data_IF_758239558800
#
_entry.id   IF_758239558800
#
_cell.length_a   1.000
_cell.length_b   1.000
_cell.length_c   1.000
_cell.angle_alpha   90.00
_cell.angle_beta   90.00
_cell.angle_gamma   90.00
#
_symmetry.space_group_name_H-M   'P 1'
#
loop_
_entity.id
_entity.type
_entity.pdbx_description
1 polymer ?
#
# COMPACT_ATOMS: atom_id res chain seq x y z
N UNK A 1 -4.80 2.81 -20.07
CA UNK A 1 -4.37 1.72 -19.69
C UNK A 1 -3.68 0.91 -18.42
N UNK A 2 -3.92 0.55 -17.73
CA UNK A 2 -3.56 0.26 -16.09
C UNK A 2 -2.58 -0.52 -16.54
N UNK A 3 -1.27 -0.39 -15.87
CA UNK A 3 0.21 -1.03 -15.63
C UNK A 3 0.63 -1.98 -14.51
N UNK A 4 1.21 -3.02 -14.18
CA UNK A 4 1.50 -3.52 -13.57
C UNK A 4 0.01 -4.00 -12.46
N UNK A 5 -0.64 -3.83 -12.81
CA UNK A 5 -2.07 -4.33 -11.61
C UNK A 5 -2.16 -5.70 -11.56
N UNK A 6 -1.86 -6.02 -9.99
CA UNK A 6 -2.44 -7.21 -9.42
C UNK A 6 -2.99 -6.64 -7.98
N UNK A 7 -4.08 -8.00 -7.34
CA UNK A 7 -4.45 -7.79 -6.08
C UNK A 7 -3.04 -8.74 -5.35
N UNK A 8 -2.80 -8.50 -4.42
CA UNK A 8 -1.80 -8.98 -2.69
C UNK A 8 -3.11 -9.56 -2.56
N UNK A 9 -4.30 -9.26 -1.87
CA UNK A 9 -5.00 -9.56 -0.95
C UNK A 9 -6.52 -9.52 -2.05
N UNK A 10 -6.72 -10.99 -2.47
CA UNK A 10 -8.58 -10.82 -3.48
C UNK A 10 -9.00 -10.01 -2.97
N UNK A 11 -9.75 -9.39 -4.20
CA UNK A 11 -10.99 -7.91 -3.78
C UNK A 11 -10.70 -6.81 -2.78
N UNK A 12 -9.53 -6.76 -2.01
CA UNK A 12 -9.23 -5.73 -1.13
C UNK A 12 -7.79 -5.22 -1.57
N UNK A 13 -7.05 -5.56 -1.97
CA UNK A 13 -5.73 -4.86 -1.56
C UNK A 13 -4.85 -5.08 -2.98
N UNK A 14 -4.49 -4.24 -4.10
CA UNK A 14 -3.92 -4.54 -5.01
C UNK A 14 -2.76 -3.19 -4.97
N UNK A 15 -1.60 -3.57 -5.63
CA UNK A 15 -0.53 -2.77 -6.81
C UNK A 15 -0.76 -2.44 -7.96
N UNK A 16 -0.46 -1.24 -8.28
CA UNK A 16 0.01 -0.85 -9.86
C UNK A 16 0.91 0.15 -10.07
N UNK A 17 1.49 0.40 -11.20
CA UNK A 17 2.13 1.19 -11.48
C UNK A 17 1.19 2.84 -11.60
N UNK A 18 1.49 4.24 -11.80
CA UNK A 18 0.87 4.75 -11.72
C UNK A 18 -0.43 5.56 -12.54
N UNK A 19 -1.65 5.48 -12.41
CA UNK A 19 -2.92 5.73 -13.26
C UNK A 19 -2.80 5.97 -14.40
N UNK A 20 -2.08 7.56 -14.14
CA UNK A 20 -1.58 8.16 -15.68
C UNK A 20 0.09 8.09 -16.23
N UNK A 21 0.16 7.17 -15.73
CA UNK A 21 2.05 6.91 -16.58
C UNK A 21 2.09 6.85 -17.81
N UNK A 22 1.25 6.07 -18.37
CA UNK A 22 0.60 5.66 -19.95
C UNK A 22 -0.12 6.03 -20.76
N UNK A 23 -0.78 7.07 -20.07
CA UNK A 23 -2.26 7.81 -20.97
C UNK A 23 -2.91 8.59 -19.50
N UNK A 24 -3.99 9.13 -20.30
CA UNK A 24 -5.09 10.00 -18.74
C UNK A 24 -5.13 9.34 -17.88
N UNK A 25 -4.60 10.04 -17.04
CA UNK A 25 -5.35 9.88 -15.51
C UNK A 25 -6.79 9.15 -15.51
N UNK A 26 -7.54 9.95 -15.78
CA UNK A 26 -8.95 9.64 -15.35
C UNK A 26 -9.46 8.24 -15.98
N UNK A 27 -8.96 7.78 -17.39
CA UNK A 27 -8.75 6.33 -17.80
C UNK A 27 -8.26 5.25 -17.07
N UNK A 28 -7.10 5.59 -16.42
CA UNK A 28 -6.66 4.84 -15.57
C UNK A 28 -7.35 4.42 -14.12
N UNK A 29 -8.26 5.48 -13.58
CA UNK A 29 -9.37 5.60 -12.40
C UNK A 29 -10.14 4.86 -12.86
N UNK A 30 -10.67 5.43 -13.97
CA UNK A 30 -11.96 4.16 -14.81
C UNK A 30 -11.95 2.80 -14.68
N UNK A 31 -10.91 2.29 -15.15
CA UNK A 31 -9.60 1.30 -15.44
C UNK A 31 -9.86 0.32 -13.77
N UNK A 32 -9.30 1.27 -12.46
CA UNK A 32 -9.34 0.88 -11.08
C UNK A 32 -10.80 0.61 -10.61
N UNK A 33 -11.69 1.41 -11.15
CA UNK A 33 -12.89 1.43 -11.23
C UNK A 33 -13.58 -0.49 -11.37
N UNK A 34 -13.11 -0.71 -12.41
CA UNK A 34 -13.85 -1.40 -13.43
C UNK A 34 -13.49 -2.80 -12.39
N UNK A 35 -12.23 -2.80 -11.68
CA UNK A 35 -11.46 -3.68 -10.89
C UNK A 35 -12.11 -3.54 -9.66
N UNK A 36 -13.00 -3.33 -9.57
CA UNK A 36 -13.92 -2.80 -7.96
C UNK A 36 -13.07 -2.00 -7.09
N UNK A 37 -11.86 -1.54 -7.04
CA UNK A 37 -11.25 -0.65 -6.36
C UNK A 37 -12.24 1.09 -6.50
N UNK A 38 -12.05 0.97 -5.32
CA UNK A 38 -12.63 2.31 -4.45
C UNK A 38 -11.49 3.33 -4.06
N UNK A 39 -10.78 3.60 -3.38
CA UNK A 39 -9.73 3.90 -2.92
C UNK A 39 -8.18 3.75 -3.36
N UNK A 40 -7.61 4.84 -3.49
CA UNK A 40 -6.27 4.97 -4.05
C UNK A 40 -5.19 5.58 -2.95
N UNK A 41 -4.17 4.51 -3.10
CA UNK A 41 -2.71 5.26 -2.44
C UNK A 41 -1.86 5.69 -3.13
N UNK A 42 -1.23 6.70 -3.66
CA UNK A 42 -0.09 7.72 -4.25
C UNK A 42 0.98 7.32 -3.28
N UNK A 43 2.08 6.93 -3.45
CA UNK A 43 2.93 6.97 -2.55
C UNK A 43 4.22 7.97 -3.64
N UNK A 44 4.55 8.24 -5.11
CA UNK A 44 5.13 9.11 -5.68
C UNK A 44 5.19 10.75 -4.98
N UNK A 45 6.06 11.26 -5.47
CA UNK A 45 5.94 12.76 -5.03
C UNK A 45 5.06 13.84 -5.54
N UNK A 46 4.20 13.63 -6.99
CA UNK A 46 2.96 14.27 -7.29
C UNK A 46 1.76 13.96 -6.92
N UNK A 47 1.28 12.41 -6.70
CA UNK A 47 0.35 11.90 -6.39
C UNK A 47 -0.66 12.24 -7.62
N UNK A 48 -1.72 11.60 -7.66
CA UNK A 48 -3.14 11.50 -8.22
C UNK A 48 -3.57 13.41 -8.20
N UNK A 49 -4.17 13.70 -9.12
CA UNK A 49 -4.94 15.45 -8.85
C UNK A 49 -6.28 15.03 -8.51
N UNK A 50 -6.39 15.66 -6.84
CA UNK A 50 -7.73 15.41 -6.03
C UNK A 50 -8.88 15.44 -6.86
N UNK A 51 -9.01 16.29 -7.75
CA UNK A 51 -10.83 16.85 -8.07
C UNK A 51 -10.93 15.46 -9.31
N UNK A 52 -9.93 14.94 -9.69
CA UNK A 52 -9.92 13.67 -10.76
C UNK A 52 -10.03 12.40 -9.74
N UNK A 53 -9.77 12.33 -8.39
CA UNK A 53 -10.07 11.13 -7.78
C UNK A 53 -11.65 11.13 -7.22
N UNK A 54 -12.08 12.65 -7.27
CA UNK A 54 -13.47 13.02 -6.15
C UNK A 54 -14.25 12.36 -7.51
N UNK A 55 -13.92 13.00 -8.94
CA UNK A 55 -14.82 11.98 -10.02
C UNK A 55 -14.99 10.88 -10.06
N UNK A 56 -14.35 10.34 -9.71
CA UNK A 56 -14.53 8.61 -9.28
C UNK A 56 -14.87 8.34 -8.46
N UNK A 57 -15.17 8.99 -7.51
CA UNK A 57 -15.71 8.55 -6.04
C UNK A 57 -15.03 7.71 -5.59
N UNK A 58 -13.70 8.28 -5.56
CA UNK A 58 -12.69 7.14 -4.85
C UNK A 58 -11.95 8.21 -3.45
N UNK A 59 -11.35 7.66 -2.37
CA UNK A 59 -11.24 7.80 -1.79
C UNK A 59 -9.49 8.27 -1.52
N UNK A 60 -8.38 9.12 -1.62
CA UNK A 60 -7.14 9.35 -1.89
C UNK A 60 -6.19 9.07 -0.61
N UNK A 61 -5.48 8.21 -0.46
CA UNK A 61 -4.44 8.94 0.76
C UNK A 61 -3.22 8.99 -0.22
N UNK A 62 -2.24 10.59 0.11
CA UNK A 62 -0.72 10.77 -0.51
C UNK A 62 -0.23 10.83 0.67
N UNK A 63 1.01 9.30 0.61
CA UNK A 63 2.06 9.30 1.46
C UNK A 63 3.22 9.81 0.12
N UNK A 64 3.58 11.06 0.10
CA UNK A 64 4.92 10.65 -0.73
C UNK A 64 6.23 10.11 -0.31
N UNK A 65 6.73 9.23 -0.90
CA UNK A 65 8.09 8.42 -0.77
C UNK A 65 8.92 8.73 -1.74
N UNK A 66 9.88 9.60 -2.09
CA UNK A 66 11.12 9.75 -2.47
C UNK A 66 11.57 8.06 -3.63
N UNK A 67 12.12 8.75 -4.82
CA UNK A 67 12.12 7.11 -5.78
C UNK A 67 13.03 6.27 -4.76
N UNK A 68 13.19 4.63 -5.08
CA UNK A 68 14.13 4.46 -3.95
C UNK A 68 14.32 4.46 -2.79
N UNK A 69 13.37 5.22 -1.93
CA UNK A 69 14.09 5.43 -0.45
C UNK A 69 12.70 4.05 0.34
N UNK A 70 12.85 4.36 1.58
CA UNK A 70 11.85 3.76 2.41
C UNK A 70 10.73 4.82 2.65
N UNK A 71 9.56 4.75 3.14
CA UNK A 71 8.55 5.27 4.02
C UNK A 71 9.28 5.87 5.37
N UNK A 72 8.75 6.73 5.79
CA UNK A 72 8.73 7.14 7.76
C UNK A 72 8.10 6.02 8.03
N UNK A 73 7.99 5.47 9.75
CA UNK A 73 7.30 4.61 10.27
C UNK A 73 5.90 5.96 10.27
N UNK A 74 5.83 7.08 10.64
CA UNK A 74 4.65 7.49 10.58
C UNK A 74 3.93 7.18 9.17
N UNK A 75 4.43 7.43 7.99
CA UNK A 75 3.27 7.02 6.57
C UNK A 75 3.10 5.38 7.19
N UNK A 76 4.20 4.54 7.36
CA UNK A 76 3.45 3.21 6.98
C UNK A 76 2.26 3.02 8.48
N UNK A 77 2.63 3.40 9.53
CA UNK A 77 1.54 3.71 10.48
C UNK A 77 0.08 4.49 9.95
N UNK A 78 0.38 5.43 8.90
CA UNK A 78 -0.71 5.75 8.68
C UNK A 78 -1.49 5.33 7.18
N UNK A 79 -0.47 4.67 6.54
CA UNK A 79 -1.30 3.42 5.39
C UNK A 79 -1.69 2.40 6.12
N UNK A 80 -1.26 1.86 7.00
CA UNK A 80 -2.02 1.03 8.06
C UNK A 80 -3.33 0.99 8.44
N UNK A 81 -3.64 2.19 9.00
CA UNK A 81 -4.58 2.94 9.28
C UNK A 81 -5.58 2.84 8.60
N UNK A 82 -5.73 3.63 7.30
CA UNK A 82 -6.07 3.70 6.57
C UNK A 82 -6.85 2.91 5.50
N UNK A 83 -5.39 1.55 5.63
CA UNK A 83 -6.25 0.16 4.58
C UNK A 83 -7.09 -0.23 6.14
N UNK A 84 -6.80 -0.28 7.08
CA UNK A 84 -8.10 -1.09 8.25
C UNK A 84 -9.62 -0.53 8.15
N UNK A 85 -9.37 0.90 8.01
CA UNK A 85 -10.82 1.47 7.68
C UNK A 85 -11.23 1.42 6.35
N UNK A 86 -10.96 0.85 5.22
CA UNK A 86 -10.56 0.58 3.95
C UNK A 86 -11.46 -0.71 4.10
N UNK A 87 -10.99 -1.68 4.73
CA UNK A 87 -11.30 -2.98 4.88
C UNK A 87 -12.70 -3.14 5.65
N UNK A 88 -12.64 -1.99 6.70
CA UNK A 88 -14.11 -2.26 7.43
C UNK A 88 -15.28 -2.06 6.95
N UNK A 89 -14.91 -0.97 5.87
CA UNK A 89 -15.98 -0.39 5.24
C UNK A 89 -16.14 -1.67 3.81
N UNK A 90 -15.91 -2.15 3.42
CA UNK A 90 -15.96 -2.81 2.56
C UNK A 90 -14.98 -2.50 1.28
N UNK A 91 -14.01 -1.52 1.03
CA UNK A 91 -13.45 -0.97 0.24
C UNK A 91 -12.57 -1.23 -0.22
N UNK A 92 -12.20 -1.82 -1.71
CA UNK A 92 -11.40 -2.12 -2.09
C UNK A 92 -10.17 -0.53 -2.66
N UNK A 93 -8.56 -1.19 -2.39
CA UNK A 93 -7.63 -0.10 -2.14
C UNK A 93 -6.67 -0.58 -3.34
N UNK A 94 -6.10 0.62 -4.08
CA UNK A 94 -5.02 -0.04 -4.45
C UNK A 94 -3.96 1.21 -4.83
N UNK A 95 -2.73 0.69 -4.20
CA UNK A 95 -1.43 1.45 -4.13
C UNK A 95 -0.65 1.39 -5.45
N UNK A 96 -0.32 2.47 -5.64
CA UNK A 96 0.46 3.14 -6.44
C UNK A 96 1.90 3.62 -6.27
N UNK A 97 2.91 3.52 -6.88
CA UNK A 97 4.04 4.72 -7.06
C UNK A 97 4.27 4.84 -8.60
N UNK A 98 5.54 5.67 -9.32
CA UNK A 98 5.35 4.94 -10.20
C UNK A 98 5.38 4.19 -11.45
N UNK A 99 6.42 3.34 -11.09
CA UNK A 99 5.98 1.98 -11.60
C UNK A 99 5.47 0.49 -11.10
N UNK A 100 5.01 0.62 -9.76
CA UNK A 100 4.14 -0.49 -8.99
C UNK A 100 5.30 -1.28 -8.53
N UNK A 101 6.73 -0.90 -8.49
CA UNK A 101 7.42 -2.28 -7.72
C UNK A 101 8.03 -2.07 -6.50
N UNK A 102 8.96 -1.28 -5.96
CA UNK A 102 9.51 -0.83 -4.91
C UNK A 102 8.79 -0.17 -3.55
N UNK A 103 8.70 1.44 -4.20
CA UNK A 103 7.45 1.62 -2.90
C UNK A 103 6.40 0.81 -3.19
N UNK A 104 5.49 0.66 -3.69
CA UNK A 104 4.30 -0.26 -3.52
C UNK A 104 4.25 -1.61 -3.25
N UNK A 105 5.52 -2.60 -3.25
CA UNK A 105 5.68 -3.23 -2.67
C UNK A 105 5.94 -3.40 -1.20
N UNK A 106 6.69 -2.41 -1.02
CA UNK A 106 7.62 -2.15 0.76
C UNK A 106 5.94 -2.07 1.26
N UNK A 107 5.23 -1.18 1.09
CA UNK A 107 3.75 -1.05 1.41
C UNK A 107 2.91 -1.96 1.31
N UNK A 108 2.99 -2.74 0.93
CA UNK A 108 1.81 -4.12 0.53
C UNK A 108 2.74 -4.59 1.40
N UNK A 109 4.19 -4.67 1.45
CA UNK A 109 4.12 -6.28 2.57
C UNK A 109 4.05 -5.59 3.93
N UNK A 110 4.21 -4.22 4.33
CA UNK A 110 3.83 -3.38 5.87
C UNK A 110 2.65 -3.98 6.13
N UNK A 111 1.75 -3.69 5.25
CA UNK A 111 0.28 -3.85 5.47
C UNK A 111 0.28 -5.57 5.77
N UNK A 112 0.88 -6.78 5.43
CA UNK A 112 0.66 -8.16 5.70
C UNK A 112 1.34 -8.30 7.09
N UNK A 113 2.44 -7.58 6.87
CA UNK A 113 3.16 -7.66 8.36
C UNK A 113 2.30 -7.31 9.95
N UNK A 114 1.29 -5.73 9.56
CA UNK A 114 0.63 -5.21 10.69
C UNK A 114 -0.57 -5.84 10.68
N UNK A 115 -1.18 -6.94 9.94
CA UNK A 115 -1.98 -8.12 10.13
C UNK A 115 -1.74 -9.26 10.52
N UNK A 116 -0.36 -9.35 10.99
CA UNK A 116 0.40 -10.56 11.74
C UNK A 116 0.83 -11.34 11.07
N UNK A 117 1.51 -11.08 9.84
CA UNK A 117 2.49 -12.21 8.77
C UNK A 117 3.77 -11.98 9.32
N UNK A 118 4.64 -12.55 9.21
CA UNK A 118 5.80 -12.70 9.57
C UNK A 118 6.74 -11.87 8.06
N UNK A 119 7.97 -10.69 8.79
CA UNK A 119 8.33 -9.97 7.66
C UNK A 119 8.85 -10.74 6.47
N UNK A 120 9.49 -11.86 6.62
CA UNK A 120 10.20 -12.76 5.53
C UNK A 120 9.21 -13.22 4.35
N UNK A 121 8.04 -13.61 5.21
CA UNK A 121 7.40 -14.49 4.40
C UNK A 121 6.09 -13.06 3.75
N UNK A 122 5.94 -11.59 4.28
CA UNK A 122 5.17 -11.28 3.52
C UNK A 122 5.86 -10.61 2.17
N UNK A 123 7.35 -10.15 2.66
CA UNK A 123 8.50 -9.98 1.38
C UNK A 123 8.10 -11.00 0.28
N UNK A 124 8.41 -12.14 0.57
CA UNK A 124 8.37 -13.57 -0.49
C UNK A 124 6.43 -13.54 -1.06
N UNK A 125 5.46 -13.34 -0.18
CA UNK A 125 3.97 -13.11 -0.85
C UNK A 125 4.04 -12.02 -1.89
N UNK A 126 4.91 -11.11 -1.43
CA UNK A 126 4.61 -10.08 -2.33
C UNK A 126 5.38 -10.03 -3.80
N UNK A 127 6.39 -10.83 -3.74
CA UNK A 127 7.71 -11.32 -4.61
C UNK A 127 6.69 -11.93 -5.32
N UNK A 128 6.17 -12.69 -4.60
CA UNK A 128 5.51 -14.05 -5.80
C UNK A 128 4.33 -13.39 -6.35
N UNK A 129 3.70 -12.40 -6.39
CA UNK A 129 2.21 -12.20 -6.84
C UNK A 129 2.43 -10.84 -7.79
N UNK A 130 3.95 -10.09 -7.28
CA UNK A 130 4.17 -9.18 -8.11
C UNK A 130 5.77 -9.04 -8.06
N UNK A 131 6.59 -10.07 -9.09
CA UNK A 131 7.90 -9.82 -9.19
C UNK A 131 8.72 -8.88 -9.65
N UNK A 132 9.83 -9.04 -9.22
CA UNK A 132 10.14 -7.22 -8.93
C UNK A 132 10.27 -6.22 -7.98
N UNK A 133 9.17 -6.87 -7.53
CA UNK A 133 8.55 -5.62 -5.78
C UNK A 133 10.35 -5.79 -5.02
N UNK A 134 9.79 -4.89 -3.80
CA UNK A 134 11.06 -4.33 -2.90
C UNK A 134 12.24 -4.40 -3.63
N UNK A 135 12.21 -3.42 -4.13
CA UNK A 135 13.62 -3.01 -5.06
C UNK A 135 14.98 -2.94 -4.52
N UNK A 136 14.68 -2.44 -3.24
CA UNK A 136 16.46 -2.54 -2.58
C UNK A 136 16.29 -2.85 -1.29
N UNK A 137 17.92 -3.15 -0.40
CA UNK A 137 17.82 -3.92 0.55
C UNK A 137 17.56 -3.13 1.81
N UNK A 138 17.28 -1.66 1.31
CA UNK A 138 16.76 -0.95 2.74
C UNK A 138 15.42 -1.20 2.94
N UNK A 139 14.62 -0.85 1.81
CA UNK A 139 12.97 -1.61 1.46
C UNK A 139 12.58 -2.96 2.29
N UNK A 140 13.77 -3.91 2.19
CA UNK A 140 13.22 -5.05 2.95
C UNK A 140 13.75 -4.90 4.41
N UNK A 141 14.82 -4.19 4.68
CA UNK A 141 15.00 -3.57 6.21
C UNK A 141 14.00 -3.08 6.80
N UNK A 142 13.92 -1.96 6.13
CA UNK A 142 12.61 -1.55 6.79
C UNK A 142 11.51 -2.41 7.21
N UNK A 143 10.71 -3.34 6.55
CA UNK A 143 9.67 -4.36 6.76
C UNK A 143 10.12 -5.04 7.83
N UNK A 144 11.26 -5.52 8.05
CA UNK A 144 12.12 -6.29 9.57
C UNK A 144 12.10 -5.34 10.42
N UNK A 145 12.57 -3.91 10.26
CA UNK A 145 12.36 -3.31 11.65
C UNK A 145 10.98 -2.52 11.92
N UNK A 146 10.36 -2.74 11.10
CA UNK A 146 8.63 -2.21 11.32
C UNK A 146 8.27 -3.46 12.04
N UNK A 147 8.36 -4.41 11.49
CA UNK A 147 7.56 -5.41 12.38
C UNK A 147 8.06 -5.73 13.86
N UNK A 148 9.47 -5.32 14.13
CA UNK A 148 9.78 -5.08 15.82
C UNK A 148 9.24 -3.94 16.80
N UNK A 149 8.98 -2.98 15.60
CA UNK A 149 8.58 -1.99 16.47
C UNK A 149 7.12 -2.25 16.92
N UNK A 150 6.26 -3.04 16.21
CA UNK A 150 5.00 -3.27 16.36
C UNK A 150 4.85 -4.30 17.47
N UNK A 151 5.66 -5.46 17.34
CA UNK A 151 6.35 -6.04 18.86
C UNK A 151 6.54 -5.61 19.83
N UNK A 152 7.49 -4.98 19.83
CA UNK A 152 7.48 -3.99 21.05
C UNK A 152 6.63 -3.16 21.24
N UNK A 153 5.95 -2.42 20.82
CA UNK A 153 4.49 -1.46 20.79
C UNK A 153 3.64 -2.45 21.84
N UNK A 154 3.49 -3.63 21.48
CA UNK A 154 2.33 -4.47 21.39
C UNK A 154 2.84 -5.11 23.11
N UNK A 155 4.34 -5.39 23.48
CA UNK A 155 4.76 -5.74 24.87
C UNK A 155 4.54 -5.09 25.25
N UNK A 156 4.24 -3.15 25.24
CA UNK A 156 4.01 -2.23 26.36
C UNK A 156 2.89 -2.22 26.69
N UNK A 157 1.96 -2.39 26.35
CA UNK A 157 0.40 -2.17 26.50
C UNK A 157 0.76 -2.41 27.66
N UNK A 158 -0.09 -2.66 28.72
CA UNK A 158 -0.54 -3.01 29.99
C UNK A 158 -1.47 -3.92 29.18
N UNK A 159 -1.90 -5.21 30.39
CA UNK A 159 -3.04 -6.31 30.14
C UNK A 159 -4.56 -5.63 31.16
N UNK A 160 -4.95 -5.10 29.87
CA UNK A 160 -6.27 -4.98 30.94
C UNK A 160 -6.92 -5.57 31.28
N UNK A 161 -6.75 -5.88 32.56
CA UNK A 161 -7.46 -6.78 33.61
C UNK A 161 -8.32 -7.01 33.14
N UNK A 162 -9.05 -8.08 32.74
CA UNK A 162 -10.67 -8.67 32.54
C UNK A 162 -11.05 -9.25 33.88
N UNK A 163 -11.72 -7.73 34.87
CA UNK A 163 -13.22 -8.08 35.77
C UNK A 163 -14.11 -9.01 34.85
#
# INVERSE_FOLDING_TARGET
MLHNFSFVIEGFLAGCAHPGSYGDPGEGLLELSEQGISSVVSLDEFGLPAYLVAEHGMRHLHLPIPDFETPTAGQARQFVDFLRREHAENRAVAVHCRAGMGRTGTMLAIYLVAEGEEPNRAISIVRRKRPGSIETMEQEQFIIDFARDLESSRNKQPRKHQK
#
